data_IF_688178818115
#
_entry.id   IF_688178818115
#
_cell.length_a   1.000
_cell.length_b   1.000
_cell.length_c   1.000
_cell.angle_alpha   90.00
_cell.angle_beta   90.00
_cell.angle_gamma   90.00
#
_symmetry.space_group_name_H-M   'P 1'
#
loop_
_entity.id
_entity.type
_entity.pdbx_description
1 polymer ?
#
# COMPACT_ATOMS: atom_id res chain seq x y z
N UNK A 1 -16.20 -8.75 -11.19
CA UNK A 1 -17.46 -8.97 -11.33
C UNK A 1 -17.91 -8.49 -12.41
N UNK A 2 -16.82 -7.16 -12.91
CA UNK A 2 -16.78 -6.30 -14.04
C UNK A 2 -16.58 -7.39 -15.28
N UNK A 3 -16.27 -8.59 -15.25
CA UNK A 3 -15.75 -8.87 -16.45
C UNK A 3 -16.71 -9.82 -17.21
N UNK A 4 -17.20 -10.74 -15.84
CA UNK A 4 -18.50 -11.34 -16.39
C UNK A 4 -19.59 -10.77 -16.75
N UNK A 5 -19.67 -9.53 -16.20
CA UNK A 5 -21.07 -8.25 -16.73
C UNK A 5 -20.53 -8.16 -17.88
N UNK A 6 -19.47 -7.64 -18.25
CA UNK A 6 -18.87 -7.30 -19.49
C UNK A 6 -19.23 -8.55 -20.35
N UNK A 7 -19.45 -10.00 -20.46
CA UNK A 7 -19.83 -11.40 -20.92
C UNK A 7 -21.14 -11.24 -21.17
N UNK A 8 -21.70 -11.83 -20.44
CA UNK A 8 -23.45 -11.78 -19.78
C UNK A 8 -24.39 -10.85 -19.72
N UNK A 9 -24.09 -9.68 -19.89
CA UNK A 9 -24.86 -8.14 -19.69
C UNK A 9 -25.38 -8.10 -18.66
N UNK A 10 -25.86 -9.64 -18.02
CA UNK A 10 -27.37 -9.39 -16.96
C UNK A 10 -26.20 -10.35 -15.86
N UNK A 11 -25.99 -10.16 -14.76
CA UNK A 11 -25.53 -11.23 -13.25
C UNK A 11 -26.53 -11.40 -12.27
N UNK A 12 -27.12 -12.42 -12.71
CA UNK A 12 -28.44 -12.77 -10.86
C UNK A 12 -27.12 -13.58 -10.32
N UNK A 13 -27.13 -12.53 -9.05
CA UNK A 13 -26.80 -12.61 -7.51
C UNK A 13 -27.06 -13.53 -6.87
N UNK A 14 -28.43 -14.06 -7.10
CA UNK A 14 -28.96 -14.93 -6.35
C UNK A 14 -28.70 -16.73 -6.78
N UNK A 15 -28.09 -16.31 -8.14
CA UNK A 15 -27.53 -18.00 -8.84
C UNK A 15 -26.28 -18.08 -8.28
N UNK A 16 -26.30 -19.55 -7.72
CA UNK A 16 -25.05 -19.89 -7.20
C UNK A 16 -24.43 -20.28 -8.13
N UNK A 17 -24.49 -20.86 -9.46
CA UNK A 17 -23.52 -21.15 -9.86
C UNK A 17 -22.96 -19.82 -10.90
N UNK A 18 -23.93 -18.63 -10.86
CA UNK A 18 -23.05 -17.81 -11.80
C UNK A 18 -22.07 -17.33 -10.64
N UNK A 19 -22.46 -17.26 -9.23
CA UNK A 19 -21.59 -16.51 -7.68
C UNK A 19 -20.08 -17.49 -8.07
N UNK A 20 -19.95 -18.72 -8.39
CA UNK A 20 -19.25 -19.92 -8.06
C UNK A 20 -18.58 -19.61 -9.48
N UNK A 21 -18.41 -19.77 -10.47
CA UNK A 21 -18.03 -19.51 -11.80
C UNK A 21 -17.37 -18.10 -11.81
N UNK A 22 -17.82 -16.95 -10.89
CA UNK A 22 -17.06 -15.53 -10.66
C UNK A 22 -15.89 -15.56 -9.62
N UNK A 23 -16.52 -16.41 -8.96
CA UNK A 23 -14.84 -16.73 -8.05
C UNK A 23 -13.89 -17.59 -8.37
N UNK A 24 -14.21 -18.72 -9.08
CA UNK A 24 -13.64 -19.69 -10.05
C UNK A 24 -12.51 -18.73 -11.01
N UNK A 25 -12.81 -18.18 -11.62
CA UNK A 25 -12.29 -16.84 -12.88
C UNK A 25 -11.50 -16.03 -11.89
N UNK A 26 -11.66 -15.40 -10.75
CA UNK A 26 -10.88 -14.67 -10.05
C UNK A 26 -9.80 -15.15 -9.30
N UNK A 27 -9.75 -16.52 -9.15
CA UNK A 27 -8.96 -17.35 -8.17
C UNK A 27 -8.13 -18.53 -9.13
N UNK A 28 -9.02 -18.63 -10.68
CA UNK A 28 -7.90 -19.40 -11.30
C UNK A 28 -6.81 -18.95 -11.67
N UNK A 29 -6.36 -17.34 -12.02
CA UNK A 29 -4.87 -16.62 -12.53
C UNK A 29 -4.12 -17.30 -11.07
N UNK A 30 -4.15 -18.58 -10.01
CA UNK A 30 -3.33 -18.40 -9.25
C UNK A 30 -2.99 -19.93 -8.96
N UNK A 31 -3.13 -20.69 -10.35
CA UNK A 31 -3.26 -21.83 -9.82
C UNK A 31 -1.91 -22.53 -9.67
N UNK A 32 -0.72 -22.29 -10.18
CA UNK A 32 0.77 -21.98 -9.58
C UNK A 32 1.41 -22.06 -8.31
N UNK A 33 0.34 -21.11 -7.72
CA UNK A 33 0.68 -20.69 -6.12
C UNK A 33 0.32 -21.99 -5.60
N UNK A 34 -1.15 -22.09 -5.46
CA UNK A 34 -1.60 -23.50 -5.31
C UNK A 34 -1.33 -24.41 -5.35
N UNK A 35 -0.54 -25.02 -6.84
CA UNK A 35 -0.17 -26.07 -6.38
C UNK A 35 0.69 -26.18 -5.74
N UNK A 36 2.36 -25.30 -5.43
CA UNK A 36 3.38 -25.50 -4.53
C UNK A 36 2.51 -25.40 -3.27
N UNK A 37 1.39 -24.53 -2.37
CA UNK A 37 1.00 -25.06 -1.73
C UNK A 37 0.04 -26.25 -1.21
N UNK A 38 -0.39 -26.87 -1.97
CA UNK A 38 -0.92 -28.19 -2.24
C UNK A 38 0.15 -29.06 -1.85
N UNK A 39 1.61 -28.93 -2.73
CA UNK A 39 2.30 -29.59 -2.37
C UNK A 39 3.13 -29.47 -0.91
N UNK A 40 2.97 -28.25 -0.44
CA UNK A 40 3.53 -28.36 0.82
C UNK A 40 3.08 -28.72 2.24
N UNK A 41 1.04 -28.66 1.92
CA UNK A 41 -0.02 -29.16 2.62
C UNK A 41 0.33 -30.52 2.40
N UNK A 42 0.30 -31.60 1.28
CA UNK A 42 0.24 -33.20 1.37
C UNK A 42 1.51 -33.52 1.88
N UNK A 43 2.55 -32.96 2.30
CA UNK A 43 4.19 -32.67 2.60
C UNK A 43 4.16 -32.63 4.27
N UNK A 44 2.91 -32.27 4.83
CA UNK A 44 2.65 -31.73 6.47
C UNK A 44 4.01 -30.99 6.52
N UNK A 45 4.63 -30.04 5.58
CA UNK A 45 5.46 -28.75 5.63
C UNK A 45 4.86 -27.26 6.01
N UNK A 46 4.61 -27.66 7.68
CA UNK A 46 4.11 -25.99 8.19
C UNK A 46 4.81 -24.86 7.57
N UNK A 47 5.98 -25.22 7.87
CA UNK A 47 6.67 -24.15 6.91
C UNK A 47 6.57 -23.48 5.72
N UNK A 48 6.23 -24.44 5.03
CA UNK A 48 6.28 -23.84 3.53
C UNK A 48 4.88 -23.72 3.13
N UNK A 49 4.24 -24.13 3.90
CA UNK A 49 2.43 -23.52 3.97
C UNK A 49 2.13 -22.72 4.37
N UNK A 50 2.93 -22.04 5.51
CA UNK A 50 2.33 -21.01 5.74
C UNK A 50 3.29 -19.30 4.77
N UNK A 51 4.34 -20.18 4.23
CA UNK A 51 5.01 -19.06 3.21
C UNK A 51 4.09 -19.00 1.84
N UNK A 52 3.70 -19.48 1.49
CA UNK A 52 2.69 -20.54 0.33
C UNK A 52 1.28 -19.77 0.37
N UNK A 53 1.07 -20.00 1.44
CA UNK A 53 -0.49 -19.31 2.16
C UNK A 53 -0.59 -18.07 2.06
N UNK A 54 0.34 -16.99 1.90
CA UNK A 54 0.30 -15.75 2.24
C UNK A 54 0.10 -15.35 0.99
N UNK A 55 -1.12 -14.91 0.85
CA UNK A 55 -1.78 -14.89 -1.06
C UNK A 55 -1.42 -13.04 -0.83
N UNK A 56 -1.57 -12.37 -0.26
CA UNK A 56 -1.14 -10.96 0.30
C UNK A 56 0.47 -11.10 0.51
N UNK A 57 0.98 -10.58 -0.48
CA UNK A 57 2.36 -10.24 -0.22
C UNK A 57 2.22 -8.66 0.74
N UNK A 58 2.90 -8.32 1.38
CA UNK A 58 3.10 -6.81 2.23
C UNK A 58 3.70 -6.33 0.85
N UNK A 59 3.07 -5.59 -0.26
CA UNK A 59 3.56 -4.44 -1.13
C UNK A 59 2.85 -3.05 -0.81
N UNK A 60 2.89 -2.86 0.45
CA UNK A 60 2.50 -1.97 0.94
C UNK A 60 2.96 -1.09 1.82
N UNK A 61 3.74 0.39 0.59
CA UNK A 61 4.51 1.18 1.81
C UNK A 61 3.76 1.80 2.90
N UNK A 62 4.48 2.63 3.69
CA UNK A 62 3.99 3.67 4.72
C UNK A 62 4.17 4.92 4.40
N UNK A 63 2.74 5.44 4.09
CA UNK A 63 2.86 7.01 3.56
C UNK A 63 2.31 8.00 4.40
N UNK A 64 2.83 8.91 5.30
CA UNK A 64 2.91 10.02 6.21
C UNK A 64 2.41 11.13 5.37
N UNK A 65 0.89 11.05 5.86
CA UNK A 65 -0.19 12.13 5.41
C UNK A 65 -0.51 13.24 6.43
N UNK A 66 -0.77 14.66 5.46
CA UNK A 66 -0.94 15.92 6.17
C UNK A 66 -2.47 15.90 6.54
N UNK A 67 -2.44 16.02 7.91
CA UNK A 67 -3.54 15.53 8.36
C UNK A 67 -4.10 17.59 8.74
N UNK A 68 -5.17 17.89 8.02
CA UNK A 68 -5.66 19.54 8.06
C UNK A 68 -6.66 19.60 8.42
N UNK A 69 -7.13 19.18 9.85
CA UNK A 69 -8.81 19.31 10.42
C UNK A 69 -7.93 20.39 11.15
N UNK A 70 -9.14 21.56 11.18
CA UNK A 70 -8.55 22.73 12.01
C UNK A 70 -9.07 22.26 13.79
N UNK A 71 -9.54 21.69 13.88
CA UNK A 71 -9.74 21.13 14.99
C UNK A 71 -8.26 20.00 16.04
N UNK A 72 -7.43 19.62 14.86
CA UNK A 72 -6.46 19.03 15.38
C UNK A 72 -5.01 19.62 14.81
N UNK A 73 -5.06 20.73 14.92
CA UNK A 73 -4.00 21.52 14.67
C UNK A 73 -2.25 20.68 15.24
N UNK A 74 -2.33 20.13 16.54
CA UNK A 74 -1.27 19.09 16.77
C UNK A 74 -0.92 18.30 16.38
N UNK A 75 -1.80 17.82 15.57
CA UNK A 75 -1.97 16.68 15.08
C UNK A 75 -0.72 16.81 13.38
N UNK A 76 -0.89 18.32 12.80
CA UNK A 76 -0.39 18.25 11.81
C UNK A 76 0.59 19.25 12.04
N UNK A 77 1.14 19.66 13.18
CA UNK A 77 2.25 20.18 13.67
C UNK A 77 2.91 18.67 13.68
N UNK A 78 2.46 18.03 14.06
CA UNK A 78 3.04 16.32 14.77
C UNK A 78 4.10 15.81 13.33
N UNK A 79 2.71 15.56 12.15
CA UNK A 79 3.22 14.99 10.91
C UNK A 79 4.46 16.03 10.09
N UNK A 80 4.35 17.80 10.81
CA UNK A 80 5.28 18.20 9.84
C UNK A 80 6.50 18.15 10.40
N UNK A 81 6.72 17.82 12.01
CA UNK A 81 7.79 17.86 12.54
C UNK A 81 8.77 16.72 12.04
N UNK A 82 7.85 15.46 12.05
CA UNK A 82 8.22 14.02 11.73
C UNK A 82 8.78 13.89 10.04
N UNK A 83 8.18 14.49 9.43
CA UNK A 83 8.61 14.96 7.92
C UNK A 83 9.89 15.30 8.06
N UNK A 84 10.06 16.78 8.69
CA UNK A 84 11.41 17.34 8.76
C UNK A 84 12.69 16.80 9.43
N UNK A 85 12.22 15.80 10.75
CA UNK A 85 13.23 15.17 11.41
C UNK A 85 14.17 13.99 10.39
N UNK A 86 12.77 13.36 9.51
CA UNK A 86 12.78 12.26 8.51
C UNK A 86 14.00 12.58 7.34
N UNK A 87 13.80 14.14 6.77
CA UNK A 87 14.30 14.82 5.60
C UNK A 87 15.74 15.18 6.40
N UNK A 88 16.22 15.64 7.38
CA UNK A 88 17.41 15.86 7.99
C UNK A 88 18.11 14.91 8.34
N UNK A 89 17.57 13.67 9.24
CA UNK A 89 18.25 12.32 9.76
C UNK A 89 18.45 11.26 9.24
N UNK A 90 17.07 11.03 8.43
CA UNK A 90 16.71 9.78 8.40
C UNK A 90 16.06 8.81 9.30
N UNK A 91 15.66 8.46 9.29
CA UNK A 91 14.40 7.81 10.33
C UNK A 91 14.91 6.34 10.67
N UNK A 92 14.41 5.88 12.08
CA UNK A 92 14.78 5.00 12.99
C UNK A 92 13.61 4.60 13.18
N UNK A 93 14.16 3.41 14.17
CA UNK A 93 12.54 2.96 15.29
C UNK A 93 12.30 3.68 15.99
N UNK A 94 12.88 4.65 16.42
CA UNK A 94 11.83 5.72 17.82
C UNK A 94 10.96 6.35 16.90
N UNK A 95 11.31 6.96 15.16
CA UNK A 95 10.40 7.67 14.41
C UNK A 95 9.55 7.02 14.12
N UNK A 96 10.03 5.55 13.28
CA UNK A 96 9.12 4.73 13.27
C UNK A 96 7.54 4.71 14.49
N UNK A 97 8.00 4.61 15.03
CA UNK A 97 6.86 4.11 16.39
C UNK A 97 6.07 5.33 16.59
N UNK A 98 6.85 6.81 16.61
CA UNK A 98 5.55 8.03 16.68
C UNK A 98 4.88 8.34 15.20
N UNK A 99 5.39 7.82 14.05
CA UNK A 99 4.81 7.62 12.60
C UNK A 99 3.96 7.09 12.49
N UNK A 100 3.38 5.87 13.22
CA UNK A 100 2.96 4.77 12.31
C UNK A 100 1.13 5.30 12.59
N UNK A 101 1.14 6.50 13.61
CA UNK A 101 -0.48 6.79 14.18
C UNK A 101 -0.27 7.30 13.01
N UNK A 102 0.10 8.14 11.70
CA UNK A 102 -0.11 9.47 10.89
C UNK A 102 0.19 8.73 9.47
N UNK A 103 0.31 7.61 9.46
CA UNK A 103 0.46 6.99 8.17
C UNK A 103 -0.56 5.75 8.09
N UNK A 104 -0.67 5.57 6.32
CA UNK A 104 -1.71 4.78 5.79
C UNK A 104 -0.54 4.12 5.05
N UNK A 105 -1.51 2.96 4.92
CA UNK A 105 -0.57 1.49 4.16
C UNK A 105 -1.01 1.84 2.45
N UNK A 106 -0.53 1.87 1.64
CA UNK A 106 -0.46 2.03 0.34
C UNK A 106 0.17 1.09 -0.94
N UNK A 107 -0.59 0.48 -1.76
CA UNK A 107 0.04 0.17 -2.56
C UNK A 107 1.15 0.98 -3.48
N UNK A 108 2.09 1.17 -3.75
CA UNK A 108 2.70 2.48 -4.26
C UNK A 108 3.10 1.60 -5.95
N UNK A 109 2.34 2.41 -6.52
CA UNK A 109 3.03 2.00 -8.06
C UNK A 109 4.24 3.03 -8.70
N UNK A 110 4.78 2.62 -9.92
CA UNK A 110 6.35 3.03 -10.20
C UNK A 110 6.03 4.45 -10.76
N UNK A 111 4.68 4.81 -11.58
CA UNK A 111 4.48 6.10 -12.07
C UNK A 111 3.81 7.00 -10.57
N UNK A 112 3.13 6.45 -9.78
CA UNK A 112 3.13 7.32 -8.49
C UNK A 112 4.70 8.19 -7.88
N UNK A 113 5.88 6.98 -8.18
CA UNK A 113 7.02 8.11 -7.54
C UNK A 113 7.28 8.92 -8.41
N UNK A 114 6.90 8.91 -10.02
CA UNK A 114 7.25 9.16 -11.21
C UNK A 114 6.74 10.70 -11.14
N UNK A 115 5.50 10.71 -10.99
CA UNK A 115 4.15 12.03 -10.82
C UNK A 115 4.93 12.98 -9.72
N UNK A 116 6.41 12.70 -8.78
CA UNK A 116 6.55 13.92 -7.48
C UNK A 116 5.25 13.64 -6.26
N UNK A 117 4.66 12.82 -6.29
CA UNK A 117 3.28 13.20 -5.65
C UNK A 117 3.74 12.33 -3.77
N UNK A 118 4.69 11.80 -3.86
CA UNK A 118 5.72 10.68 -2.93
C UNK A 118 6.83 11.24 -2.80
N UNK A 119 7.33 11.73 -1.61
CA UNK A 119 8.77 11.64 -1.50
C UNK A 119 9.35 10.72 -0.61
N UNK A 120 10.06 9.82 -0.89
CA UNK A 120 11.22 8.40 -0.36
C UNK A 120 12.04 9.03 0.55
N UNK A 121 11.46 7.98 2.01
CA UNK A 121 12.31 8.69 3.71
C UNK A 121 13.12 7.34 3.27
N UNK A 122 14.49 7.80 3.65
CA UNK A 122 15.53 6.58 4.06
C UNK A 122 15.87 6.48 5.56
N UNK A 123 16.47 5.43 5.47
CA UNK A 123 16.81 5.24 7.02
C UNK A 123 17.97 6.44 7.21
N UNK A 124 18.46 6.39 8.93
CA UNK A 124 19.10 7.28 9.41
C UNK A 124 20.72 6.05 9.40
N UNK A 125 21.66 6.50 8.79
CA UNK A 125 23.00 5.90 9.12
C UNK A 125 23.56 5.79 10.27
N UNK A 126 24.17 4.28 10.69
CA UNK A 126 24.55 4.44 12.19
C UNK A 126 25.96 4.91 12.12
N UNK A 127 26.55 5.22 11.29
CA UNK A 127 27.76 6.21 10.83
C UNK A 127 27.61 7.69 11.08
N UNK A 128 26.37 7.84 11.17
CA UNK A 128 25.79 9.40 10.89
C UNK A 128 25.46 9.70 9.46
N UNK A 129 24.45 10.57 8.97
CA UNK A 129 24.26 10.99 8.20
C UNK A 129 22.77 10.09 7.40
N UNK A 130 21.79 10.36 6.06
CA UNK A 130 20.70 9.12 5.95
C UNK A 130 21.64 8.77 4.98
N UNK A 131 21.35 6.83 4.89
CA UNK A 131 21.28 6.07 4.32
C UNK A 131 20.79 5.72 2.88
N UNK A 132 21.09 5.46 1.83
CA UNK A 132 20.28 4.99 0.42
C UNK A 132 19.37 4.08 0.51
N UNK A 133 19.53 3.32 1.61
CA UNK A 133 18.12 2.14 1.71
C UNK A 133 17.23 2.72 1.93
N UNK A 134 15.92 1.59 1.00
CA UNK A 134 15.06 1.62 0.97
C UNK A 134 14.09 1.35 1.97
N UNK A 135 13.67 2.57 2.84
CA UNK A 135 12.77 2.34 4.07
C UNK A 135 11.74 1.64 3.63
N UNK A 136 11.08 1.74 3.18
CA UNK A 136 9.36 1.15 2.17
C UNK A 136 8.80 2.74 3.22
N UNK A 137 8.92 3.89 3.61
CA UNK A 137 8.26 5.14 3.91
C UNK A 137 8.47 6.06 2.98
N UNK A 138 7.19 6.45 3.24
CA UNK A 138 6.99 8.04 2.19
C UNK A 138 6.37 8.55 2.62
N UNK A 139 6.52 10.40 2.09
CA UNK A 139 5.70 11.57 2.38
C UNK A 139 4.48 11.97 1.41
N UNK A 140 3.61 12.03 1.48
CA UNK A 140 2.79 12.61 0.69
C UNK A 140 2.86 14.01 0.78
N UNK A 141 3.10 14.87 -0.58
CA UNK A 141 3.60 16.28 -1.07
C UNK A 141 2.38 16.72 -0.90
N UNK A 142 1.76 16.66 -2.27
CA UNK A 142 0.48 17.13 -2.33
C UNK A 142 -1.04 16.99 -1.42
N UNK A 143 -1.08 17.50 -0.42
CA UNK A 143 -2.14 17.39 0.10
C UNK A 143 -3.65 17.22 -0.32
N UNK A 144 -3.68 17.82 -1.10
CA UNK A 144 -5.47 17.61 -2.33
C UNK A 144 -5.31 16.17 -2.11
N UNK A 145 -4.33 15.36 -2.56
CA UNK A 145 -4.55 13.57 -2.75
C UNK A 145 -4.85 12.97 -1.48
N UNK A 146 -5.27 13.64 0.10
CA UNK A 146 -5.71 13.18 1.14
C UNK A 146 -6.65 14.08 1.78
N UNK A 147 -7.76 13.18 1.89
CA UNK A 147 -9.23 13.64 2.60
C UNK A 147 -9.61 12.73 3.91
N UNK A 148 -9.50 13.21 5.20
CA UNK A 148 -9.89 12.45 6.17
C UNK A 148 -11.32 11.67 6.39
N UNK A 149 -12.16 11.70 5.40
CA UNK A 149 -12.96 11.06 4.95
C UNK A 149 -13.27 10.21 3.92
N UNK A 150 -12.74 10.14 2.86
CA UNK A 150 -12.34 9.58 1.56
C UNK A 150 -10.72 8.27 1.81
N UNK A 151 -9.68 9.01 2.48
CA UNK A 151 -8.55 8.38 2.67
C UNK A 151 -7.90 8.94 2.13
N UNK A 152 -6.54 8.37 1.70
CA UNK A 152 -5.71 9.02 0.34
C UNK A 152 -6.52 8.27 -0.84
N UNK A 153 -6.40 9.22 -2.16
CA UNK A 153 -7.07 8.87 -3.34
C UNK A 153 -5.97 9.74 -4.25
N UNK A 154 -5.32 8.33 -4.46
CA UNK A 154 -4.26 8.59 -5.63
C UNK A 154 -4.49 8.38 -7.31
N UNK A 155 -5.79 8.95 -7.58
CA UNK A 155 -5.92 8.48 -9.14
C UNK A 155 -5.33 9.41 -9.41
N UNK A 156 -4.21 8.74 -10.45
CA UNK A 156 -3.46 9.48 -11.02
C UNK A 156 -4.21 9.72 -12.91
N UNK A 157 -4.85 10.71 -13.03
CA UNK A 157 -5.67 11.50 -13.45
C UNK A 157 -4.34 11.25 -15.06
N UNK A 158 -4.38 11.12 -16.16
CA UNK A 158 -4.22 10.81 -16.89
C UNK A 158 -3.34 12.97 -17.64
N UNK A 159 -4.38 13.36 -16.91
CA UNK A 159 -3.78 15.14 -16.73
C UNK A 159 -2.90 15.30 -15.70
N UNK A 160 -2.34 14.66 -14.88
CA UNK A 160 -1.24 15.23 -13.80
C UNK A 160 -0.21 14.51 -14.68
N UNK A 161 0.23 14.04 -15.45
CA UNK A 161 1.47 13.06 -16.04
C UNK A 161 2.25 14.43 -16.68
N UNK A 162 1.55 16.10 -17.04
CA UNK A 162 2.63 16.51 -18.05
C UNK A 162 3.49 17.40 -17.54
N UNK A 163 4.78 16.71 -17.23
CA UNK A 163 5.95 17.34 -16.95
C UNK A 163 6.71 18.15 -18.84
#
# INVERSE_FOLDING_TARGET
>A
MQMMLKEYGDIDINDPEMISEYYRRCFALSEEKMNDLNKAIQRYDFVETARHYKWIKRIGAEVLVPYEQKDDQQKAEQVAALADEAFERGINPGWVRRARPYAVNVQIKEDMLLSGLLEPLFMRNPRGGISREESGWYVLLKKEYYSEKTGIDLGVNEMDLII
#
